data_IF_242878421696
#
_entry.id   IF_242878421696
#
_cell.length_a   1.000
_cell.length_b   1.000
_cell.length_c   1.000
_cell.angle_alpha   90.00
_cell.angle_beta   90.00
_cell.angle_gamma   90.00
#
_symmetry.space_group_name_H-M   'P 1'
#
loop_
_entity.id
_entity.type
_entity.pdbx_description
1 polymer ?
#
# COMPACT_ATOMS: atom_id res chain seq x y z
N UNK A 1 20.99 7.18 13.14
CA UNK A 1 19.56 6.74 13.80
C UNK A 1 20.00 5.98 13.99
N UNK A 2 18.88 5.72 15.35
CA UNK A 2 18.37 4.09 15.41
C UNK A 2 16.93 3.48 15.43
N UNK A 3 17.20 2.52 14.54
CA UNK A 3 15.50 2.25 14.22
C UNK A 3 14.99 0.96 14.54
N UNK A 4 13.98 1.08 14.88
CA UNK A 4 13.14 -0.43 15.33
C UNK A 4 11.78 -0.76 14.18
N UNK A 5 12.04 -1.99 13.90
CA UNK A 5 11.16 -2.70 13.25
C UNK A 5 10.19 -3.42 13.52
N UNK A 6 8.94 -3.29 13.98
CA UNK A 6 7.45 -3.98 14.37
C UNK A 6 6.82 -5.09 13.61
N UNK A 7 6.55 -6.61 13.60
CA UNK A 7 6.52 -6.94 12.40
C UNK A 7 7.45 -7.66 11.90
N UNK A 8 8.85 -7.20 11.98
CA UNK A 8 9.67 -7.70 11.69
C UNK A 8 10.17 -9.24 10.70
N UNK A 9 9.19 -10.19 11.08
CA UNK A 9 9.55 -11.48 10.72
C UNK A 9 8.25 -11.75 9.97
N UNK A 10 7.57 -11.01 9.46
CA UNK A 10 6.01 -10.35 8.52
C UNK A 10 6.84 -10.11 6.87
N UNK A 11 5.84 -10.36 6.02
CA UNK A 11 5.77 -10.32 4.46
C UNK A 11 6.39 -8.51 4.30
N UNK A 12 6.12 -7.25 4.87
CA UNK A 12 6.05 -6.43 4.51
C UNK A 12 7.76 -5.83 5.63
N UNK A 13 7.35 -6.11 6.98
CA UNK A 13 8.38 -6.19 7.33
C UNK A 13 9.83 -7.06 7.11
N UNK A 14 9.88 -7.44 6.51
CA UNK A 14 11.38 -8.27 5.23
C UNK A 14 11.43 -7.44 4.30
N UNK A 15 10.18 -6.67 3.43
CA UNK A 15 10.64 -5.92 2.64
C UNK A 15 11.30 -4.53 3.36
N UNK A 16 10.75 -3.80 4.19
CA UNK A 16 11.34 -3.01 5.01
C UNK A 16 12.71 -2.94 5.32
N UNK A 17 13.08 -4.08 5.90
CA UNK A 17 14.59 -4.58 6.14
C UNK A 17 15.47 -3.94 4.83
N UNK A 18 14.60 -4.73 3.54
CA UNK A 18 15.62 -4.88 2.29
C UNK A 18 16.01 -3.31 1.78
N UNK A 19 14.88 -2.56 2.30
CA UNK A 19 14.61 -1.54 1.38
C UNK A 19 15.55 -0.65 2.44
N UNK A 20 15.51 -0.44 3.83
CA UNK A 20 16.43 -0.02 4.40
C UNK A 20 17.83 -0.13 3.56
N UNK A 21 18.34 -1.14 3.74
CA UNK A 21 19.37 -1.76 3.00
C UNK A 21 19.90 -0.88 1.84
N UNK A 22 19.03 -1.09 0.61
CA UNK A 22 19.09 -0.81 -0.72
C UNK A 22 19.33 0.99 -0.90
N UNK A 23 18.94 1.33 0.08
CA UNK A 23 18.74 2.93 0.45
C UNK A 23 19.59 3.77 1.09
N UNK A 24 20.84 3.24 1.83
CA UNK A 24 21.71 3.10 2.50
C UNK A 24 21.63 4.10 3.93
N UNK A 25 19.83 3.53 4.28
CA UNK A 25 19.65 4.39 5.35
C UNK A 25 20.59 4.73 6.33
N UNK A 26 20.52 5.68 6.96
CA UNK A 26 21.80 6.16 7.76
C UNK A 26 21.16 5.75 9.07
N UNK A 27 21.08 4.36 9.28
CA UNK A 27 20.87 3.23 10.57
C UNK A 27 21.94 2.95 11.31
N UNK A 28 22.71 3.34 12.29
CA UNK A 28 23.55 2.86 13.16
C UNK A 28 23.12 1.70 13.93
N UNK A 29 21.70 1.70 14.13
CA UNK A 29 21.12 -0.05 14.76
C UNK A 29 20.12 0.25 14.72
N UNK A 30 19.42 -0.86 14.24
CA UNK A 30 18.67 -1.87 13.85
C UNK A 30 17.74 -2.38 14.91
N UNK A 31 17.26 -2.39 14.83
CA UNK A 31 16.14 -3.79 16.11
C UNK A 31 14.69 -4.26 16.01
N UNK A 32 14.71 -5.73 15.58
CA UNK A 32 13.53 -5.97 15.09
C UNK A 32 13.12 -6.86 15.98
N UNK A 33 11.33 -6.30 16.36
CA UNK A 33 10.67 -7.07 17.52
C UNK A 33 9.39 -7.73 16.75
N UNK A 34 8.81 -8.40 17.42
CA UNK A 34 7.48 -9.58 16.79
C UNK A 34 6.98 -9.80 17.78
N UNK A 35 5.93 -11.03 17.81
CA UNK A 35 4.89 -11.73 18.83
C UNK A 35 5.96 -12.59 19.27
N UNK A 36 5.80 -12.50 20.80
CA UNK A 36 6.68 -14.06 21.28
C UNK A 36 6.85 -15.15 20.83
N UNK A 37 6.40 -15.48 20.04
CA UNK A 37 6.51 -16.81 19.06
C UNK A 37 7.36 -16.83 18.02
N UNK A 38 7.70 -15.63 17.89
CA UNK A 38 9.21 -15.52 17.23
C UNK A 38 10.53 -15.00 17.91
N UNK A 39 10.07 -14.26 18.83
CA UNK A 39 11.76 -14.09 19.72
C UNK A 39 12.33 -15.03 19.79
N UNK A 40 13.60 -14.51 20.26
CA UNK A 40 14.75 -15.28 19.51
C UNK A 40 15.49 -15.74 18.26
N UNK A 41 14.74 -15.73 17.23
CA UNK A 41 15.06 -15.94 15.95
C UNK A 41 15.93 -15.12 15.48
N UNK A 42 16.80 -15.29 14.75
CA UNK A 42 17.28 -14.60 14.38
C UNK A 42 17.52 -13.83 12.70
N UNK A 43 17.63 -12.50 12.09
CA UNK A 43 16.98 -12.19 10.58
C UNK A 43 18.09 -11.61 10.09
N UNK A 44 18.26 -11.84 9.19
CA UNK A 44 19.91 -11.03 8.24
C UNK A 44 19.32 -9.61 7.92
N UNK A 45 20.74 -8.70 7.75
CA UNK A 45 20.83 -7.26 8.41
C UNK A 45 22.19 -6.96 7.66
N UNK A 46 22.23 -6.44 6.50
CA UNK A 46 23.72 -5.58 6.02
C UNK A 46 24.86 -6.69 6.73
N UNK A 47 24.54 -7.89 5.93
CA UNK A 47 25.79 -8.94 6.79
C UNK A 47 26.07 -9.23 7.97
N UNK A 48 24.77 -8.84 9.28
CA UNK A 48 24.71 -9.36 10.43
C UNK A 48 23.51 -9.86 10.44
N UNK A 49 23.14 -10.96 11.39
CA UNK A 49 22.15 -11.21 12.17
C UNK A 49 21.61 -10.82 13.07
N UNK A 50 20.58 -9.95 13.44
CA UNK A 50 19.59 -9.39 14.09
C UNK A 50 18.81 -10.21 15.30
N UNK A 51 18.64 -10.29 16.38
CA UNK A 51 17.57 -10.81 17.08
C UNK A 51 16.62 -10.28 17.23
N UNK A 52 15.59 -10.88 17.09
CA UNK A 52 13.98 -10.87 17.49
C UNK A 52 13.94 -10.54 18.95
N UNK A 53 13.12 -9.71 19.12
CA UNK A 53 12.95 -9.23 20.33
C UNK A 53 11.33 -9.43 20.54
N UNK A 54 10.46 -9.74 21.99
CA UNK A 54 9.18 -9.99 22.11
C UNK A 54 8.84 -7.99 21.93
N UNK A 55 7.72 -7.75 20.78
CA UNK A 55 7.16 -6.58 20.77
C UNK A 55 6.31 -5.80 21.57
N UNK A 56 5.76 -6.88 22.32
CA UNK A 56 4.45 -6.63 23.67
C UNK A 56 5.63 -6.27 25.47
N UNK A 57 7.23 -6.82 25.22
CA UNK A 57 7.44 -6.38 26.33
C UNK A 57 8.84 -5.26 26.08
N UNK A 58 9.30 -5.34 25.17
CA UNK A 58 10.50 -4.94 25.06
C UNK A 58 10.30 -3.47 25.31
N UNK A 59 11.50 -2.97 25.50
CA UNK A 59 11.99 -1.61 25.62
C UNK A 59 12.14 -0.41 24.18
N UNK A 60 11.52 0.08 23.90
CA UNK A 60 11.91 1.17 23.13
C UNK A 60 12.30 2.20 23.04
N UNK A 61 13.07 2.93 24.44
CA UNK A 61 13.49 4.40 24.50
C UNK A 61 14.74 4.27 23.99
N UNK A 62 15.38 5.22 23.41
CA UNK A 62 16.55 5.38 23.06
C UNK A 62 16.21 4.99 21.26
N UNK A 63 15.22 4.68 20.94
CA UNK A 63 14.96 4.50 19.70
C UNK A 63 14.44 5.98 18.68
N UNK A 64 14.71 6.39 17.99
CA UNK A 64 14.67 7.26 16.81
C UNK A 64 13.48 7.35 16.13
N UNK A 65 12.98 6.29 15.87
CA UNK A 65 11.92 5.67 14.81
C UNK A 65 11.88 4.23 14.82
N UNK A 66 10.46 4.08 14.87
CA UNK A 66 9.88 2.69 14.59
C UNK A 66 8.71 2.61 14.02
N UNK A 67 9.10 1.61 12.67
CA UNK A 67 8.00 1.06 11.33
C UNK A 67 7.02 0.46 12.27
N UNK A 68 5.89 0.04 12.01
CA UNK A 68 4.74 -0.86 12.29
C UNK A 68 4.32 -1.75 11.30
N UNK A 69 4.58 -2.76 11.19
CA UNK A 69 3.66 -3.43 10.20
C UNK A 69 3.35 -5.52 10.66
N UNK A 70 2.48 -4.56 12.09
CA UNK A 70 2.16 -5.84 12.38
C UNK A 70 0.42 -5.94 12.86
N UNK A 71 -0.06 -5.37 11.69
CA UNK A 71 -1.55 -5.08 11.95
C UNK A 71 -2.40 -4.35 13.03
N UNK A 72 -3.46 -3.84 12.83
CA UNK A 72 -4.34 -2.87 13.17
C UNK A 72 -4.74 -3.05 14.56
N UNK A 73 -5.18 -4.67 15.65
CA UNK A 73 -4.93 -4.59 16.56
C UNK A 73 -3.36 -4.62 17.37
N UNK A 74 -2.52 -4.97 17.20
CA UNK A 74 -1.13 -4.90 17.92
C UNK A 74 -0.64 -3.05 17.51
N UNK A 75 -0.97 -2.63 16.23
CA UNK A 75 -0.73 -0.85 16.52
C UNK A 75 -1.42 -0.12 17.25
N UNK A 76 -3.09 -0.50 17.20
CA UNK A 76 -4.03 0.03 18.50
C UNK A 76 -2.86 -0.20 20.09
N UNK A 77 -2.74 -1.59 20.18
CA UNK A 77 -2.21 -1.72 21.62
C UNK A 77 -0.49 -1.28 21.94
N UNK A 78 -0.01 -0.62 20.96
CA UNK A 78 1.65 -0.39 21.33
C UNK A 78 1.87 0.53 20.60
N UNK A 79 1.59 1.44 19.21
CA UNK A 79 1.47 2.60 18.35
C UNK A 79 2.37 3.86 19.52
N UNK A 80 0.69 3.60 20.16
CA UNK A 80 0.87 5.40 21.39
C UNK A 80 2.16 5.24 22.61
N UNK A 81 1.92 3.76 23.06
CA UNK A 81 3.02 3.52 24.01
C UNK A 81 4.59 3.58 23.30
N UNK A 82 4.67 2.94 22.56
CA UNK A 82 6.01 3.21 21.86
C UNK A 82 6.36 4.46 21.83
N UNK A 83 5.43 5.51 20.93
CA UNK A 83 5.83 6.65 20.61
C UNK A 83 5.62 7.14 22.22
N UNK A 84 5.31 7.29 23.16
CA UNK A 84 5.83 7.69 24.81
C UNK A 84 6.81 7.55 25.19
N UNK A 85 7.86 6.66 24.84
CA UNK A 85 8.77 6.25 25.08
C UNK A 85 9.80 6.82 24.01
N UNK A 86 9.77 7.72 23.25
CA UNK A 86 10.53 9.12 22.62
C UNK A 86 10.44 8.46 20.88
N UNK A 87 10.44 7.37 20.34
CA UNK A 87 10.28 7.51 19.07
C UNK A 87 9.12 7.95 18.33
N UNK A 88 9.97 8.40 17.17
CA UNK A 88 8.54 8.89 16.10
C UNK A 88 8.12 6.96 15.59
N UNK A 89 6.74 6.81 15.81
CA UNK A 89 6.12 5.42 14.91
C UNK A 89 5.75 5.96 13.87
N UNK A 90 6.10 4.68 12.47
CA UNK A 90 5.44 5.23 11.40
C UNK A 90 5.07 3.87 11.14
N UNK A 91 3.29 3.86 11.09
CA UNK A 91 2.46 2.46 11.36
C UNK A 91 2.05 2.20 9.85
N UNK A 92 2.14 1.63 9.01
CA UNK A 92 1.50 0.21 7.97
C UNK A 92 -0.08 -0.03 7.91
N UNK A 93 -0.58 -0.18 9.54
CA UNK A 93 -1.78 -0.48 9.46
C UNK A 93 -3.26 0.29 9.31
N UNK A 94 -3.93 0.05 9.41
CA UNK A 94 -4.96 0.94 9.26
C UNK A 94 -5.80 1.68 10.63
N UNK A 95 -5.10 1.32 11.49
CA UNK A 95 -5.46 1.73 12.69
C UNK A 95 -5.80 3.00 12.96
N UNK A 96 -4.45 3.66 12.62
CA UNK A 96 -4.56 5.41 12.51
C UNK A 96 -4.39 6.13 11.54
N UNK A 97 -5.17 6.04 10.47
CA UNK A 97 -5.03 6.52 9.12
C UNK A 97 -6.49 7.59 8.85
N UNK A 98 -7.37 7.33 9.81
CA UNK A 98 -8.47 8.39 9.57
C UNK A 98 -8.80 9.03 11.31
N UNK A 99 -7.40 9.15 12.19
CA UNK A 99 -7.67 9.69 13.35
C UNK A 99 -7.01 10.98 13.27
N UNK A 100 -7.69 12.11 13.31
CA UNK A 100 -7.45 13.53 13.24
C UNK A 100 -6.42 14.12 13.39
N UNK A 101 -5.61 13.79 15.01
CA UNK A 101 -4.45 13.83 15.04
C UNK A 101 -3.33 13.00 14.59
N UNK A 102 -3.49 12.08 13.79
CA UNK A 102 -2.70 11.50 13.21
C UNK A 102 -2.87 11.59 11.44
N UNK A 103 -1.19 12.23 10.91
CA UNK A 103 -0.85 12.81 9.68
C UNK A 103 -1.09 11.19 8.77
N UNK A 104 -1.83 11.40 7.53
CA UNK A 104 -1.49 10.37 6.68
C UNK A 104 -0.69 10.55 5.31
N UNK A 105 0.74 10.36 5.19
CA UNK A 105 1.73 10.34 4.89
C UNK A 105 1.75 9.47 3.52
N UNK A 106 1.93 10.09 2.79
CA UNK A 106 2.47 9.69 0.93
C UNK A 106 3.74 10.97 0.38
N UNK A 107 5.06 10.24 0.86
CA UNK A 107 5.90 10.71 0.94
C UNK A 107 6.14 11.96 -0.38
N UNK A 108 5.78 11.59 -1.80
CA UNK A 108 5.81 12.54 -3.10
C UNK A 108 4.56 13.57 -3.27
N UNK A 109 3.89 13.35 -2.13
CA UNK A 109 2.31 13.88 -2.41
C UNK A 109 2.17 15.06 -1.60
N UNK A 110 2.43 14.46 0.00
CA UNK A 110 1.79 15.50 1.13
C UNK A 110 3.38 15.55 2.55
N UNK A 111 4.33 15.40 2.12
CA UNK A 111 5.16 15.31 2.83
C UNK A 111 5.41 16.45 3.97
N UNK A 112 5.02 17.66 3.66
CA UNK A 112 4.54 18.12 4.65
C UNK A 112 3.59 18.09 6.32
N UNK A 113 3.10 17.44 5.65
CA UNK A 113 1.79 16.70 6.67
C UNK A 113 2.76 15.62 7.97
N UNK A 114 4.17 15.01 7.36
CA UNK A 114 4.46 14.17 8.73
C UNK A 114 5.32 15.59 9.53
N UNK A 115 5.35 16.66 9.26
CA UNK A 115 5.62 17.31 10.74
C UNK A 115 4.55 17.98 11.71
N UNK A 116 3.60 17.23 11.26
CA UNK A 116 2.12 17.85 12.66
C UNK A 116 1.85 16.58 12.89
N UNK A 117 2.58 16.17 14.12
CA UNK A 117 2.26 14.32 14.61
C UNK A 117 2.00 14.42 16.41
N UNK A 118 0.65 14.90 16.82
CA UNK A 118 1.32 15.44 18.20
C UNK A 118 1.06 14.11 18.86
N UNK A 119 0.44 12.87 18.64
CA UNK A 119 0.53 11.27 19.16
C UNK A 119 2.09 10.90 18.41
N UNK A 120 2.98 11.39 18.02
CA UNK A 120 4.31 10.74 17.64
C UNK A 120 3.78 9.46 16.64
N UNK A 121 3.05 9.46 15.93
CA UNK A 121 2.73 8.65 15.35
C UNK A 121 2.45 9.02 13.83
N UNK A 122 2.99 8.66 12.79
CA UNK A 122 2.31 8.72 11.08
C UNK A 122 1.86 7.62 10.59
N UNK A 123 0.73 7.58 9.87
CA UNK A 123 0.02 6.73 9.58
C UNK A 123 0.51 6.62 7.72
N UNK A 124 1.38 5.34 7.64
CA UNK A 124 1.24 5.14 5.79
C UNK A 124 0.18 4.12 5.52
N UNK A 125 -0.23 4.97 4.24
CA UNK A 125 -1.60 4.92 3.73
C UNK A 125 -1.66 3.39 3.21
N UNK A 126 -2.90 2.82 2.49
CA UNK A 126 -3.88 1.69 1.85
C UNK A 126 -2.67 1.85 0.47
N UNK A 127 -2.60 0.34 0.57
CA UNK A 127 -1.51 0.09 -1.07
C UNK A 127 -2.42 0.59 -1.97
N UNK A 128 -3.74 0.30 -2.50
CA UNK A 128 -3.94 0.77 -3.86
C UNK A 128 -3.95 2.76 -3.15
N UNK A 129 -5.12 3.06 -2.55
CA UNK A 129 -4.54 4.74 -2.42
C UNK A 129 -2.94 5.01 -2.63
N UNK A 130 -1.88 4.49 -2.05
CA UNK A 130 -0.27 5.32 -2.38
C UNK A 130 0.10 4.79 -4.03
N UNK A 131 -0.69 3.64 -4.52
CA UNK A 131 -0.50 3.82 -6.31
C UNK A 131 -0.81 4.98 -6.84
N UNK A 132 -2.26 5.53 -6.78
CA UNK A 132 -2.73 6.45 -7.42
C UNK A 132 -2.19 7.98 -7.05
N UNK A 133 -2.12 8.07 -5.99
CA UNK A 133 -1.68 9.62 -5.20
C UNK A 133 -0.39 10.10 -5.83
N UNK A 134 0.48 9.34 -6.66
CA UNK A 134 1.48 10.20 -6.81
C UNK A 134 1.28 10.50 -8.57
N UNK A 135 0.07 9.59 -8.78
CA UNK A 135 -0.28 9.97 -10.29
C UNK A 135 -1.08 10.84 -10.46
N UNK A 136 -1.94 11.39 -9.56
CA UNK A 136 -3.67 12.06 -9.32
C UNK A 136 -2.84 13.10 -8.80
N UNK A 137 -1.59 13.20 -7.69
CA UNK A 137 -1.44 15.19 -7.60
C UNK A 137 -1.12 15.83 -8.25
N UNK A 138 -0.34 15.90 -9.62
CA UNK A 138 0.15 16.69 -10.59
C UNK A 138 -1.03 16.81 -11.41
N UNK A 139 -1.70 16.12 -11.55
CA UNK A 139 -3.11 16.28 -12.54
C UNK A 139 -4.17 17.25 -12.06
N UNK A 140 -4.12 17.03 -10.28
CA UNK A 140 -5.25 17.61 -9.30
C UNK A 140 -4.40 19.20 -9.39
N UNK A 141 -3.00 19.17 -9.13
CA UNK A 141 -2.81 20.82 -8.93
C UNK A 141 -2.68 22.07 -10.49
N UNK A 142 -2.23 20.55 -11.61
CA UNK A 142 -2.55 21.32 -13.05
C UNK A 142 -4.42 21.35 -13.28
N UNK A 143 -5.20 20.94 -13.10
CA UNK A 143 -6.48 20.81 -13.75
C UNK A 143 -7.31 20.96 -12.54
N UNK A 144 -7.29 20.10 -11.13
CA UNK A 144 -8.15 20.59 -9.76
C UNK A 144 -8.92 19.53 -10.21
N UNK A 145 -9.16 18.37 -9.53
CA UNK A 145 -9.63 16.84 -9.23
C UNK A 145 -10.68 16.96 -8.53
N UNK A 146 -11.94 16.59 -9.38
CA UNK A 146 -13.27 16.85 -8.54
C UNK A 146 -14.14 15.43 -8.62
N UNK A 147 -14.19 14.59 -9.18
CA UNK A 147 -14.30 13.36 -8.90
C UNK A 147 -13.20 12.07 -9.59
N UNK A 148 -13.53 11.16 -8.45
CA UNK A 148 -12.46 9.73 -9.12
C UNK A 148 -13.17 8.65 -8.69
N UNK A 149 -13.14 7.86 -9.83
CA UNK A 149 -13.83 6.88 -10.39
C UNK A 149 -12.85 5.43 -10.31
N UNK A 150 -12.52 4.36 -9.60
CA UNK A 150 -11.77 3.37 -9.73
C UNK A 150 -11.93 2.08 -9.86
N UNK A 151 -11.33 1.33 -10.79
CA UNK A 151 -11.50 -0.17 -10.25
C UNK A 151 -10.07 -0.73 -9.91
N UNK A 152 -9.80 -1.13 -8.81
CA UNK A 152 -8.54 -1.95 -8.48
C UNK A 152 -8.38 -3.26 -9.22
N UNK A 153 -7.45 -3.75 -9.15
CA UNK A 153 -6.73 -5.16 -9.86
C UNK A 153 -5.94 -5.53 -8.91
N UNK A 154 -6.21 -6.04 -7.46
CA UNK A 154 -5.45 -6.13 -6.57
C UNK A 154 -4.85 -7.59 -5.94
N UNK A 155 -3.07 -7.47 -6.54
CA UNK A 155 -3.05 -8.77 -6.11
C UNK A 155 -2.94 -9.94 -4.56
N UNK A 156 -2.52 -11.29 -4.55
CA UNK A 156 -2.76 -12.14 -3.60
C UNK A 156 -1.71 -11.58 -1.89
N UNK A 157 -0.97 -11.16 -2.80
CA UNK A 157 0.75 -10.67 -1.40
C UNK A 157 -0.40 -9.62 -0.93
N UNK A 158 -1.52 -9.02 -0.95
CA UNK A 158 -1.82 -7.59 -0.61
C UNK A 158 -2.83 -8.38 0.86
N UNK A 159 -2.90 -9.79 0.83
CA UNK A 159 -3.62 -10.69 2.11
C UNK A 159 -2.44 -11.24 3.12
N UNK A 160 -1.34 -10.90 2.49
CA UNK A 160 0.02 -11.74 3.39
C UNK A 160 0.03 -13.05 2.79
N UNK A 161 1.00 -13.58 3.04
CA UNK A 161 1.56 -15.12 2.89
C UNK A 161 0.80 -16.13 2.59
N UNK A 162 -0.64 -15.82 3.22
CA UNK A 162 -1.27 -16.87 3.43
C UNK A 162 -2.11 -16.75 2.38
N UNK A 163 -2.31 -16.05 1.46
CA UNK A 163 -3.08 -15.41 0.00
C UNK A 163 -1.91 -15.84 -0.89
N UNK A 164 -0.85 -15.47 -0.71
CA UNK A 164 0.23 -15.90 -1.74
C UNK A 164 0.37 -17.71 -1.64
N UNK A 165 0.14 -18.09 -0.80
CA UNK A 165 -0.12 -19.47 -0.77
C UNK A 165 -1.47 -20.43 -0.99
N UNK A 166 -2.57 -19.45 -1.04
CA UNK A 166 -3.54 -19.81 -1.34
C UNK A 166 -3.93 -20.17 -2.89
N UNK A 167 -3.39 -18.96 -3.76
CA UNK A 167 -2.86 -19.09 -5.29
C UNK A 167 -2.12 -19.86 -5.66
N UNK A 168 -0.92 -20.19 -5.32
CA UNK A 168 0.42 -21.13 -5.35
C UNK A 168 -0.46 -22.56 -5.13
N UNK A 169 -1.06 -22.92 -4.28
CA UNK A 169 -1.56 -23.92 -3.77
C UNK A 169 -2.87 -24.76 -4.93
N UNK A 170 -3.84 -23.37 -5.45
CA UNK A 170 -5.01 -23.61 -6.39
C UNK A 170 -3.92 -23.67 -7.50
N UNK A 171 -3.34 -23.01 -8.08
CA UNK A 171 -2.80 -23.07 -9.67
C UNK A 171 -2.12 -24.49 -9.35
N UNK A 172 -1.65 -25.04 -8.70
CA UNK A 172 -0.06 -26.26 -9.09
C UNK A 172 -1.13 -27.10 -8.49
N UNK A 173 -2.73 -27.08 -7.94
CA UNK A 173 -3.87 -28.79 -8.22
C UNK A 173 -4.19 -28.74 -9.26
N UNK A 174 -4.49 -27.36 -9.82
CA UNK A 174 -5.21 -27.43 -11.14
C UNK A 174 -5.09 -27.02 -12.62
N UNK A 175 -3.76 -26.67 -12.42
CA UNK A 175 -2.88 -26.10 -13.99
C UNK A 175 -3.12 -27.14 -14.68
N UNK A 176 -3.09 -28.26 -14.75
CA UNK A 176 -2.77 -29.44 -16.00
C UNK A 176 -4.15 -29.54 -16.44
N UNK A 177 -5.45 -28.38 -16.15
CA UNK A 177 -6.23 -29.29 -16.13
C UNK A 177 -7.21 -27.74 -16.99
N UNK A 178 -6.47 -26.22 -16.20
CA UNK A 178 -6.96 -25.18 -16.21
C UNK A 178 -7.69 -24.73 -17.73
N UNK A 179 -7.29 -25.19 -18.93
CA UNK A 179 -8.29 -24.92 -20.29
C UNK A 179 -9.44 -25.56 -20.12
N UNK A 180 -9.82 -26.17 -19.30
CA UNK A 180 -10.97 -27.11 -19.65
C UNK A 180 -12.23 -26.35 -19.19
N UNK A 181 -11.40 -24.73 -18.30
CA UNK A 181 -12.19 -23.93 -17.68
C UNK A 181 -13.11 -22.93 -18.71
N UNK A 182 -12.29 -23.35 -19.91
CA UNK A 182 -12.98 -22.53 -21.11
C UNK A 182 -14.32 -22.92 -21.59
N UNK A 183 -14.98 -23.75 -21.11
CA UNK A 183 -16.16 -24.47 -21.31
C UNK A 183 -17.27 -24.55 -20.61
N UNK A 184 -16.41 -25.11 -19.01
CA UNK A 184 -17.18 -24.98 -17.81
C UNK A 184 -16.48 -24.76 -16.50
N UNK A 185 -17.37 -23.64 -15.95
CA UNK A 185 -16.55 -23.00 -14.92
C UNK A 185 -16.30 -23.91 -13.63
N UNK A 186 -17.16 -25.25 -13.72
CA UNK A 186 -17.30 -26.42 -12.77
C UNK A 186 -16.26 -27.64 -13.05
N UNK A 187 -15.40 -27.61 -13.90
CA UNK A 187 -14.77 -28.17 -15.19
C UNK A 187 -13.73 -28.85 -14.15
N UNK A 188 -13.42 -28.02 -13.01
CA UNK A 188 -11.91 -27.79 -12.09
C UNK A 188 -12.18 -28.28 -10.66
N UNK A 189 -12.28 -29.09 -9.74
CA UNK A 189 -11.93 -28.67 -8.22
C UNK A 189 -11.00 -28.18 -8.11
N UNK A 190 -11.59 -27.13 -7.45
CA UNK A 190 -10.43 -26.43 -6.25
C UNK A 190 -10.18 -26.53 -5.10
N UNK A 191 -9.03 -26.52 -4.47
CA UNK A 191 -8.96 -26.52 -2.94
C UNK A 191 -10.20 -25.53 -2.31
N UNK A 192 -10.85 -25.72 -1.48
CA UNK A 192 -11.64 -25.14 -0.57
C UNK A 192 -11.12 -23.85 0.14
N UNK A 193 -11.34 -22.56 -0.21
CA UNK A 193 -10.47 -21.31 0.04
C UNK A 193 -10.63 -20.89 1.45
N UNK A 194 -9.73 -20.41 1.79
CA UNK A 194 -9.67 -20.10 3.14
C UNK A 194 -9.67 -19.12 3.53
N UNK A 195 -8.96 -18.17 2.30
CA UNK A 195 -8.80 -16.41 2.36
C UNK A 195 -9.94 -15.82 1.71
N UNK A 196 -10.33 -16.25 0.83
CA UNK A 196 -10.48 -15.77 -0.05
C UNK A 196 -12.67 -16.20 -0.21
N UNK A 197 -13.35 -15.62 -0.64
CA UNK A 197 -14.98 -15.99 -0.50
C UNK A 197 -15.10 -16.96 -1.29
N UNK A 198 -14.19 -17.28 -2.00
CA UNK A 198 -13.94 -18.38 -3.60
C UNK A 198 -12.53 -18.47 -3.92
N UNK A 199 -12.15 -19.78 -4.78
CA UNK A 199 -11.35 -20.15 -5.65
C UNK A 199 -10.90 -18.18 -6.02
N UNK A 200 -9.10 -18.03 -5.92
CA UNK A 200 -9.24 -16.88 -6.66
C UNK A 200 -8.29 -17.40 -7.97
N UNK A 201 -7.17 -18.70 -8.37
CA UNK A 201 -6.79 -19.11 -9.20
C UNK A 201 -8.13 -19.10 -10.53
N UNK A 202 -7.52 -18.41 -11.60
CA UNK A 202 -8.29 -18.51 -13.24
C UNK A 202 -9.53 -17.15 -12.69
N UNK A 203 -9.43 -16.52 -11.51
CA UNK A 203 -10.79 -16.35 -11.36
C UNK A 203 -10.55 -14.53 -10.77
N UNK A 204 -11.80 -14.08 -11.25
CA UNK A 204 -11.28 -12.73 -10.62
C UNK A 204 -12.89 -11.87 -9.46
N UNK A 205 -12.18 -11.89 -8.11
CA UNK A 205 -13.25 -11.41 -6.98
C UNK A 205 -13.36 -10.12 -6.88
N UNK A 206 -14.50 -9.62 -7.39
CA UNK A 206 -15.44 -8.10 -6.66
C UNK A 206 -15.55 -7.96 -5.30
N UNK A 207 -14.45 -8.72 -4.63
CA UNK A 207 -14.38 -8.06 -3.05
C UNK A 207 -13.90 -8.04 -2.61
N UNK A 208 -12.21 -6.93 -2.19
CA UNK A 208 -10.71 -7.32 -1.81
C UNK A 208 -12.10 -6.53 -0.62
N UNK A 209 -11.52 -7.58 0.50
CA UNK A 209 -11.74 -6.67 2.46
C UNK A 209 -12.87 -7.31 2.71
N UNK A 210 -13.80 -6.57 3.23
CA UNK A 210 -14.88 -7.34 3.78
C UNK A 210 -16.44 -6.06 3.82
N UNK A 211 -17.40 -6.41 3.87
CA UNK A 211 -18.72 -5.56 3.59
C UNK A 211 -18.58 -4.43 5.38
N UNK A 212 -18.62 -3.38 5.09
CA UNK A 212 -18.65 -2.60 5.74
C UNK A 212 -20.67 -2.30 6.32
N UNK A 213 -21.50 -2.88 7.88
CA UNK A 213 -22.44 -2.75 8.23
C UNK A 213 -22.67 -1.00 8.27
N UNK A 214 -22.60 -0.27 6.77
CA UNK A 214 -23.26 1.54 7.67
C UNK A 214 -23.92 1.84 6.16
N UNK A 215 -24.92 0.45 5.30
CA UNK A 215 -26.13 0.96 4.40
C UNK A 215 -25.38 1.43 3.07
N UNK A 216 -24.48 1.37 3.68
CA UNK A 216 -23.51 1.63 2.00
C UNK A 216 -23.28 0.49 1.14
N UNK A 217 -23.32 -0.82 1.75
CA UNK A 217 -22.79 -1.86 0.48
C UNK A 217 -21.26 -1.85 0.26
N UNK A 218 -20.34 -1.16 0.45
CA UNK A 218 -19.32 -1.11 0.10
C UNK A 218 -18.46 -1.62 1.85
N UNK A 219 -16.83 -2.24 0.94
CA UNK A 219 -16.05 -2.49 1.32
C UNK A 219 -14.93 -1.95 2.23
N UNK A 220 -14.57 -2.37 3.73
CA UNK A 220 -13.22 -1.26 3.86
C UNK A 220 -12.33 -1.31 2.94
N UNK A 221 -12.08 -1.90 2.14
CA UNK A 221 -11.07 -1.32 0.91
C UNK A 221 -11.60 -0.08 -0.04
N UNK A 222 -12.96 -0.23 -0.03
CA UNK A 222 -13.19 1.20 -0.75
C UNK A 222 -13.45 1.88 -0.11
N UNK A 223 -13.67 1.79 0.99
CA UNK A 223 -14.12 3.12 1.89
C UNK A 223 -12.70 3.52 2.26
N UNK A 224 -11.20 3.09 2.44
CA UNK A 224 -10.21 3.41 2.68
C UNK A 224 -9.75 3.96 1.06
N UNK A 225 -10.32 3.58 -0.21
CA UNK A 225 -9.66 4.40 -1.11
C UNK A 225 -10.40 5.60 -0.92
N UNK A 226 -11.66 5.67 -0.84
CA UNK A 226 -12.43 7.13 -0.67
C UNK A 226 -11.94 8.01 0.70
N UNK A 227 -11.75 7.67 1.84
CA UNK A 227 -11.08 8.43 2.64
C UNK A 227 -10.55 8.75 3.02
N UNK A 228 -9.08 7.93 2.42
CA UNK A 228 -7.44 8.07 2.46
C UNK A 228 -7.19 9.05 0.99
N UNK A 229 -7.81 9.19 0.17
CA UNK A 229 -7.77 10.02 -1.65
C UNK A 229 -7.71 11.39 -0.93
N UNK A 230 -8.95 11.66 -0.17
CA UNK A 230 -9.74 12.99 0.19
C UNK A 230 -8.79 13.98 1.37
N UNK A 231 -8.12 12.66 2.06
CA UNK A 231 -7.23 12.95 3.44
C UNK A 231 -5.31 13.46 2.84
N UNK A 232 -5.30 12.67 1.98
CA UNK A 232 -3.93 12.93 1.48
C UNK A 232 -3.77 13.86 0.35
N UNK A 233 -4.93 13.84 -0.36
CA UNK A 233 -4.81 14.89 -1.95
C UNK A 233 -4.90 16.23 -1.27
N UNK A 234 -5.43 16.68 0.07
CA UNK A 234 -6.23 17.59 0.74
C UNK A 234 -7.28 18.00 -0.19
N UNK A 235 -8.53 17.06 -0.36
CA UNK A 235 -10.03 17.29 -1.45
C UNK A 235 -10.69 17.10 -0.18
N UNK A 236 -11.18 17.21 1.28
CA UNK A 236 -11.99 16.89 1.93
C UNK A 236 -13.62 16.30 0.85
N UNK A 237 -13.94 17.48 0.09
CA UNK A 237 -15.13 17.29 -0.79
C UNK A 237 -15.05 16.23 -2.46
N UNK A 238 -13.73 15.90 -2.51
CA UNK A 238 -13.71 14.86 -3.40
C UNK A 238 -14.60 13.59 -3.90
N UNK A 239 -15.04 13.43 -4.54
CA UNK A 239 -16.28 12.39 -4.90
C UNK A 239 -15.74 10.75 -5.18
N UNK A 240 -15.33 9.97 -4.70
CA UNK A 240 -14.96 8.78 -4.93
C UNK A 240 -15.87 7.61 -4.67
N UNK A 241 -15.56 6.94 -6.03
CA UNK A 241 -16.52 5.56 -5.69
C UNK A 241 -15.91 4.26 -6.42
N UNK A 242 -14.89 3.44 -5.25
CA UNK A 242 -13.82 2.67 -5.98
C UNK A 242 -15.24 0.89 -6.10
N UNK A 243 -14.32 0.15 -6.51
CA UNK A 243 -14.74 -1.09 -6.88
C UNK A 243 -13.56 -1.98 -6.52
N UNK A 244 -13.09 -2.69 -5.59
CA UNK A 244 -12.07 -3.43 -5.19
C UNK A 244 -11.79 -4.81 -5.65
N UNK A 245 -11.45 -5.65 -6.13
CA UNK A 245 -11.45 -6.68 -7.46
C UNK A 245 -10.09 -7.55 -6.51
N UNK A 246 -10.33 -8.47 -5.94
CA UNK A 246 -9.17 -9.36 -6.27
C UNK A 246 -8.82 -10.08 -7.14
N UNK A 247 -7.54 -9.95 -7.75
CA UNK A 247 -7.09 -10.90 -9.06
C UNK A 247 -6.00 -11.78 -8.85
N UNK A 248 -5.77 -12.96 -9.57
CA UNK A 248 -4.56 -14.49 -9.51
C UNK A 248 -3.34 -13.89 -9.88
N UNK A 249 -3.09 -12.47 -9.36
CA UNK A 249 -1.55 -11.98 -9.39
C UNK A 249 -0.81 -12.09 -7.77
N UNK A 250 0.28 -12.66 -8.24
CA UNK A 250 1.06 -12.99 -7.07
C UNK A 250 1.56 -11.31 -6.31
N UNK A 251 1.92 -10.25 -6.70
CA UNK A 251 2.78 -9.07 -6.37
C UNK A 251 1.99 -8.01 -7.88
N UNK A 252 2.28 -6.77 -7.25
CA UNK A 252 1.96 -6.15 -7.93
C UNK A 252 0.08 -5.25 -8.14
N UNK A 253 0.03 -4.58 -7.51
CA UNK A 253 -1.73 -3.71 -7.69
C UNK A 253 -1.85 -3.06 -9.18
N UNK A 254 -2.95 -3.58 -9.49
CA UNK A 254 -3.10 -2.41 -10.58
C UNK A 254 -4.23 -1.58 -10.44
N UNK A 255 -4.43 -0.22 -11.22
CA UNK A 255 -5.78 0.74 -10.90
C UNK A 255 -6.83 1.18 -12.54
N UNK A 256 -7.54 0.75 -12.81
CA UNK A 256 -7.96 1.38 -13.87
C UNK A 256 -8.71 2.49 -13.14
N UNK A 257 -8.37 4.00 -14.25
CA UNK A 257 -8.98 5.40 -13.02
C UNK A 257 -9.63 5.82 -13.77
N UNK A 258 -11.00 6.73 -13.77
CA UNK A 258 -11.08 7.76 -13.96
C UNK A 258 -11.50 9.06 -13.45
N UNK A 259 -11.14 10.12 -13.95
CA UNK A 259 -10.72 11.30 -13.25
C UNK A 259 -11.15 12.30 -13.81
N UNK A 260 -12.20 13.07 -13.32
CA UNK A 260 -12.63 14.13 -13.79
C UNK A 260 -12.15 15.40 -13.03
N UNK A 261 -11.85 16.63 -13.99
CA UNK A 261 -11.33 17.69 -13.17
C UNK A 261 -12.03 18.94 -13.65
N UNK A 262 -11.64 19.94 -12.71
CA UNK A 262 -12.60 20.88 -12.70
C UNK A 262 -12.40 22.40 -14.03
N UNK A 263 -10.93 22.01 -14.68
CA UNK A 263 -10.30 22.38 -15.88
C UNK A 263 -10.13 21.34 -16.62
N UNK A 264 -9.98 21.90 -17.83
CA UNK A 264 -9.42 20.95 -19.29
C UNK A 264 -8.42 20.78 -19.09
N UNK A 265 -7.90 19.64 -18.88
CA UNK A 265 -6.00 18.77 -19.28
C UNK A 265 -6.11 18.05 -20.89
N UNK A 266 -5.30 18.17 -21.76
CA UNK A 266 -5.48 17.66 -22.76
C UNK A 266 -4.48 15.66 -22.05
N UNK A 267 -4.67 15.26 -23.05
CA UNK A 267 -3.51 13.90 -22.66
C UNK A 267 -2.25 14.01 -22.47
N UNK A 268 -1.67 14.67 -23.78
CA UNK A 268 -0.41 15.18 -23.84
C UNK A 268 0.38 16.03 -22.67
N UNK A 269 -0.60 16.94 -22.17
CA UNK A 269 -0.41 17.48 -20.91
C UNK A 269 -0.18 16.84 -19.67
N UNK A 270 -1.01 16.16 -19.83
CA UNK A 270 -0.85 14.86 -18.43
C UNK A 270 0.17 13.93 -19.07
N UNK A 271 0.78 13.18 -19.90
CA UNK A 271 2.03 12.68 -20.32
C UNK A 271 2.96 13.26 -19.32
N UNK A 272 3.28 14.53 -20.01
CA UNK A 272 4.14 15.79 -19.45
C UNK A 272 4.23 15.82 -18.22
N UNK A 273 3.37 16.06 -17.74
CA UNK A 273 3.30 16.41 -15.73
C UNK A 273 3.77 15.29 -15.38
N UNK A 274 3.46 14.11 -16.13
CA UNK A 274 3.47 12.56 -15.26
C UNK A 274 4.68 12.03 -15.56
N UNK A 275 5.41 12.23 -16.20
CA UNK A 275 6.80 12.27 -16.63
C UNK A 275 7.92 12.88 -16.02
N UNK A 276 7.54 13.45 -15.07
CA UNK A 276 8.45 14.53 -14.35
C UNK A 276 8.29 14.41 -12.93
N UNK A 277 6.88 13.56 -12.48
CA UNK A 277 6.65 13.32 -11.69
C UNK A 277 6.68 12.50 -10.44
N UNK A 278 7.62 12.61 -9.11
CA UNK A 278 8.00 11.77 -8.12
C UNK A 278 7.48 10.94 -7.87
N UNK A 279 7.84 9.66 -8.15
CA UNK A 279 7.85 8.09 -7.53
C UNK A 279 6.59 7.38 -9.04
N UNK A 280 6.78 8.39 -10.00
CA UNK A 280 5.96 8.31 -10.95
C UNK A 280 6.71 7.21 -12.47
N UNK A 281 6.34 6.76 -13.23
CA UNK A 281 7.39 6.28 -14.12
C UNK A 281 6.19 5.83 -15.51
N UNK A 282 6.29 6.44 -16.83
CA UNK A 282 5.53 6.21 -17.85
C UNK A 282 5.96 4.71 -18.64
N UNK A 283 4.59 4.04 -18.93
CA UNK A 283 5.20 2.87 -19.21
C UNK A 283 3.76 2.96 -20.47
N UNK A 284 3.56 2.64 -21.71
CA UNK A 284 3.00 1.93 -22.43
C UNK A 284 1.75 1.31 -22.19
N UNK A 285 2.05 0.27 -21.40
CA UNK A 285 0.95 -0.97 -20.97
C UNK A 285 1.70 -0.96 -19.88
N UNK A 286 1.16 -0.73 -18.78
CA UNK A 286 1.66 -0.65 -17.15
C UNK A 286 0.87 -1.84 -16.63
N UNK A 287 1.52 -2.94 -16.31
CA UNK A 287 1.40 -4.44 -15.52
C UNK A 287 1.93 -4.81 -13.88
N UNK A 288 1.25 -5.23 -14.03
CA UNK A 288 1.76 -6.18 -12.02
C UNK A 288 3.54 -6.80 -11.97
N UNK A 289 3.53 -7.41 -13.32
CA UNK A 289 4.39 -8.28 -13.72
C UNK A 289 6.09 -7.38 -13.60
N UNK A 290 5.38 -5.94 -14.42
CA UNK A 290 6.49 -4.80 -14.56
C UNK A 290 6.79 -4.16 -13.43
N UNK A 291 5.81 -3.48 -12.23
CA UNK A 291 5.64 -3.34 -10.80
C UNK A 291 6.77 -4.06 -10.16
N UNK A 292 6.37 -5.69 -10.36
CA UNK A 292 6.99 -6.01 -8.85
C UNK A 292 8.55 -5.93 -8.78
N UNK A 293 9.30 -5.65 -7.77
CA UNK A 293 10.25 -5.20 -7.20
C UNK A 293 10.83 -3.80 -8.18
N UNK A 294 9.86 -3.25 -8.44
CA UNK A 294 10.17 -1.69 -8.34
C UNK A 294 9.53 -0.74 -7.69
N UNK A 295 10.49 0.25 -7.57
CA UNK A 295 9.43 1.70 -6.88
C UNK A 295 8.68 2.17 -7.10
N UNK A 296 8.73 2.57 -8.79
CA UNK A 296 7.58 3.87 -9.00
C UNK A 296 6.30 3.20 -9.54
N UNK A 297 5.37 3.99 -9.42
CA UNK A 297 3.91 3.40 -9.65
C UNK A 297 4.27 3.83 -11.39
N UNK A 298 4.15 2.80 -11.95
CA UNK A 298 4.25 2.94 -13.95
C UNK A 298 2.80 3.07 -14.22
N UNK A 299 2.36 4.23 -14.80
CA UNK A 299 1.01 4.81 -15.65
C UNK A 299 1.39 5.01 -16.55
N UNK A 300 0.22 4.83 -18.22
CA UNK A 300 0.23 4.44 -19.02
C UNK A 300 -1.55 4.68 -19.13
N UNK A 301 -1.72 4.72 -20.94
CA UNK A 301 -3.11 4.26 -21.29
C UNK A 301 -3.92 5.26 -21.04
N UNK A 302 -3.46 6.23 -21.04
CA UNK A 302 -4.20 7.86 -20.45
C UNK A 302 -4.68 7.95 -22.15
N UNK A 303 -5.93 8.91 -22.04
CA UNK A 303 -7.11 8.74 -22.96
C UNK A 303 -8.20 9.71 -22.11
N UNK A 304 -8.64 10.35 -23.26
CA UNK A 304 -10.07 11.03 -23.01
C UNK A 304 -11.28 10.71 -22.39
N UNK A 305 -11.72 10.82 -21.32
CA UNK A 305 -12.98 9.93 -20.62
C UNK A 305 -14.34 10.98 -21.64
N UNK A 306 -14.79 10.27 -22.47
CA UNK A 306 -16.04 11.12 -23.14
C UNK A 306 -16.93 10.79 -22.17
N UNK A 307 -16.94 10.60 -21.09
CA UNK A 307 -18.48 10.24 -20.48
C UNK A 307 -18.84 11.51 -18.96
N UNK A 308 -17.71 11.93 -19.48
CA UNK A 308 -17.75 13.51 -18.43
C UNK A 308 -16.98 14.21 -19.10
N UNK A 309 -17.47 15.65 -18.77
CA UNK A 309 -16.34 16.91 -19.30
C UNK A 309 -15.20 16.97 -18.33
N UNK A 310 -14.50 17.28 -19.00
CA UNK A 310 -12.89 17.25 -18.51
C UNK A 310 -11.85 15.96 -17.71
N UNK A 311 -12.41 14.61 -18.38
CA UNK A 311 -11.96 13.38 -18.09
C UNK A 311 -11.22 12.99 -18.53
N UNK A 312 -10.49 12.28 -17.70
CA UNK A 312 -9.26 11.29 -18.36
C UNK A 312 -9.48 10.36 -17.55
N UNK A 313 -9.12 9.20 -18.83
CA UNK A 313 -9.30 7.82 -17.81
C UNK A 313 -7.37 7.30 -18.42
N UNK A 314 -7.65 6.53 -17.26
CA UNK A 314 -6.03 6.02 -17.06
C UNK A 314 -5.58 4.42 -16.58
N UNK A 315 -4.33 4.31 -16.92
CA UNK A 315 -4.28 2.54 -16.19
C UNK A 315 -2.97 3.00 -15.46
N UNK A 316 -2.95 1.95 -14.19
CA UNK A 316 -1.57 2.23 -13.58
C UNK A 316 -1.21 0.92 -12.62
N UNK A 317 0.00 0.53 -12.38
CA UNK A 317 0.48 -0.85 -11.50
C UNK A 317 1.84 -0.13 -10.88
N UNK A 318 1.64 -0.98 -9.54
CA UNK A 318 2.81 -0.44 -8.53
C UNK A 318 3.09 -2.14 -7.82
N UNK A 319 4.07 -1.61 -7.23
CA UNK A 319 4.95 -3.09 -6.14
C UNK A 319 3.89 -2.69 -4.71
N UNK A 320 2.59 -3.43 -4.76
CA UNK A 320 1.70 -3.17 -3.22
C UNK A 320 2.41 -3.38 -2.05
N UNK A 321 4.09 -4.16 -2.32
CA UNK A 321 4.39 -4.22 -0.99
C UNK A 321 5.89 -2.95 -0.51
N UNK A 322 6.47 -2.78 -1.84
CA UNK A 322 7.17 -1.69 -2.04
C UNK A 322 6.48 -0.20 -2.02
N UNK A 323 6.31 0.22 -2.83
CA UNK A 323 5.61 1.30 -2.78
C UNK A 323 4.28 1.43 -2.35
N UNK A 324 3.78 0.77 -2.42
CA UNK A 324 2.01 0.16 -1.87
C UNK A 324 2.02 -0.13 -0.25
N UNK A 325 3.76 -0.50 0.46
CA UNK A 325 3.54 -0.44 1.30
C UNK A 325 5.17 0.09 2.34
N UNK A 326 6.46 -1.19 2.24
CA UNK A 326 7.42 -0.40 2.99
C UNK A 326 8.34 0.49 2.51
N UNK A 327 8.30 0.62 1.52
CA UNK A 327 8.97 1.50 0.79
C UNK A 327 8.18 3.49 1.09
N UNK A 328 6.80 3.93 1.05
CA UNK A 328 6.44 4.43 1.59
C UNK A 328 6.88 4.88 3.32
N UNK A 329 6.70 4.04 3.79
CA UNK A 329 7.14 4.15 5.12
C UNK A 329 8.63 4.48 5.07
N UNK A 330 9.70 3.80 4.37
CA UNK A 330 11.14 4.15 4.74
C UNK A 330 11.17 5.44 4.39
N UNK A 331 10.44 6.32 3.16
CA UNK A 331 10.39 7.69 2.80
C UNK A 331 10.25 8.35 3.98
N UNK A 332 9.25 8.22 4.55
CA UNK A 332 8.87 8.91 5.42
C UNK A 332 9.85 8.48 6.69
N UNK A 333 10.06 7.77 6.95
CA UNK A 333 11.05 7.70 8.20
C UNK A 333 12.42 8.72 7.50
N UNK A 334 12.97 8.59 6.18
CA UNK A 334 14.31 9.91 5.49
C UNK A 334 13.64 11.19 6.03
N UNK A 335 12.25 10.96 5.73
CA UNK A 335 11.88 12.77 5.88
C UNK A 335 11.79 13.15 7.75
N UNK A 336 11.31 11.67 8.57
CA UNK A 336 11.59 12.13 9.83
C UNK A 336 13.18 12.76 10.22
N UNK A 337 13.91 11.59 9.53
CA UNK A 337 15.38 12.06 9.88
C UNK A 337 15.97 13.31 9.56
N UNK A 338 15.61 14.20 8.61
CA UNK A 338 15.91 14.73 8.14
C UNK A 338 14.95 15.95 9.36
N UNK A 339 14.18 16.17 9.77
CA UNK A 339 13.61 16.37 10.89
C UNK A 339 14.05 16.85 12.32
N UNK A 340 14.80 15.31 12.24
CA UNK A 340 15.62 15.28 13.40
C UNK A 340 16.99 15.45 14.15
N UNK A 341 17.59 15.41 12.71
CA UNK A 341 18.83 15.74 12.31
C UNK A 341 19.62 16.85 11.98
#
# INVERSE_FOLDING_TARGET
MRIGIVGATGQVGGVMRRILAERDFPAEQLRLFASARSAGRTLPWRGTEIAVEDAATADYSGLDIVLFSAGGATSKALAEKVAAQGPVVIDNSSAWRMDPEVPLVVAEVNPHAAVDRPKGVIANPNCTTMAAMPVLRPLHEEAGLTALVATTYQAVSGSGLSGVAELDGQVRKTADRAAELTHDGEAVEFPEPGVYARPIAFNVLPMAGKIVDDGRHETDEEQKLRNESRKILEIPGLKVSGTCVRVPVFTGHSLQVNARFERPISVERAYELLAGAPGVALSEIPTPLQAAGQDPSFVGRIRVDETVEHGLALFLSNDNLRKGAALNAVQIAELVAADLG
#
